data_IF_008037887966
#
_entry.id   IF_008037887966
#
_cell.length_a   1.000
_cell.length_b   1.000
_cell.length_c   1.000
_cell.angle_alpha   90.00
_cell.angle_beta   90.00
_cell.angle_gamma   90.00
#
_symmetry.space_group_name_H-M   'P 1'
#
loop_
_entity.id
_entity.type
_entity.pdbx_description
1 polymer ?
#
# COMPACT_ATOMS: atom_id res chain seq x y z
N UNK A 1 -5.99 6.02 1.27
CA UNK A 1 -4.47 6.35 1.53
C UNK A 1 -4.63 7.35 0.31
N UNK A 2 -2.95 7.98 -0.21
CA UNK A 2 -2.51 9.16 -1.27
C UNK A 2 -3.55 8.73 -2.83
N UNK A 3 -3.41 7.32 -2.63
CA UNK A 3 -3.30 6.97 -4.30
C UNK A 3 -4.65 7.54 -4.71
N UNK A 4 -5.66 7.61 -4.33
CA UNK A 4 -6.74 7.56 -5.02
C UNK A 4 -6.74 9.09 -5.35
N UNK A 5 -6.01 9.93 -4.57
CA UNK A 5 -5.63 11.33 -5.23
C UNK A 5 -4.54 11.45 -6.18
N UNK A 6 -3.92 10.25 -6.15
CA UNK A 6 -3.12 10.33 -7.91
C UNK A 6 -3.84 9.68 -9.11
N UNK A 7 -4.59 8.85 -8.80
CA UNK A 7 -5.60 8.33 -9.86
C UNK A 7 -6.90 9.46 -9.81
N UNK A 8 -7.02 10.16 -8.95
CA UNK A 8 -8.04 11.34 -9.88
C UNK A 8 -7.54 12.57 -10.27
N UNK A 9 -6.09 12.39 -9.83
CA UNK A 9 -5.00 13.45 -11.20
C UNK A 9 -4.91 13.03 -12.46
N UNK A 10 -4.44 11.96 -12.22
CA UNK A 10 -4.05 11.21 -13.49
C UNK A 10 -5.54 10.83 -14.84
N UNK A 11 -6.61 10.56 -14.18
CA UNK A 11 -7.72 10.60 -15.04
C UNK A 11 -7.70 12.44 -15.26
N UNK A 12 -8.00 13.33 -14.08
CA UNK A 12 -8.20 14.62 -14.36
C UNK A 12 -7.46 14.63 -15.60
N UNK A 13 -5.86 14.35 -15.86
CA UNK A 13 -5.13 14.94 -16.66
C UNK A 13 -5.03 14.68 -18.43
N UNK A 14 -5.30 13.06 -17.98
CA UNK A 14 -5.98 12.09 -19.30
C UNK A 14 -7.16 13.18 -19.98
N UNK A 15 -8.29 13.28 -19.03
CA UNK A 15 -9.51 13.85 -19.69
C UNK A 15 -9.09 15.38 -20.17
N UNK A 16 -8.31 16.17 -19.61
CA UNK A 16 -7.32 17.30 -20.43
C UNK A 16 -6.61 16.92 -21.41
N UNK A 17 -6.38 15.69 -21.56
CA UNK A 17 -5.37 15.68 -23.08
C UNK A 17 -4.08 15.70 -22.55
N UNK A 18 -3.68 16.29 -21.78
CA UNK A 18 -2.28 16.57 -21.49
C UNK A 18 -1.16 14.68 -21.48
N UNK A 19 -2.06 13.75 -21.05
CA UNK A 19 -1.35 12.74 -21.05
C UNK A 19 -2.09 11.58 -21.29
N UNK A 20 -1.70 10.43 -22.70
CA UNK A 20 -2.26 9.06 -23.12
C UNK A 20 -1.87 8.33 -22.37
N UNK A 21 -0.52 7.89 -21.45
CA UNK A 21 -0.25 6.61 -21.13
C UNK A 21 -0.21 6.71 -19.83
N UNK A 22 -1.32 6.23 -18.99
CA UNK A 22 -1.41 6.06 -17.46
C UNK A 22 -2.15 5.01 -17.16
N UNK A 23 -2.38 4.76 -17.99
CA UNK A 23 -3.66 3.35 -17.45
C UNK A 23 -2.64 2.39 -16.64
N UNK A 24 -1.70 2.04 -16.82
CA UNK A 24 -0.85 0.93 -15.66
C UNK A 24 -0.46 1.75 -14.43
N UNK A 25 0.02 2.84 -14.73
CA UNK A 25 -0.25 3.53 -13.42
C UNK A 25 -1.21 3.95 -12.89
N UNK A 26 -2.48 4.54 -13.36
CA UNK A 26 -3.69 4.06 -12.45
C UNK A 26 -3.91 2.87 -11.70
N UNK A 27 -3.58 2.03 -12.35
CA UNK A 27 -3.86 0.46 -11.98
C UNK A 27 -2.79 0.14 -11.25
N UNK A 28 -1.65 0.26 -10.95
CA UNK A 28 -1.04 0.20 -9.62
C UNK A 28 -1.15 1.11 -8.72
N UNK A 29 -1.73 2.42 -8.59
CA UNK A 29 -1.89 3.10 -7.73
C UNK A 29 -3.29 2.77 -7.20
N UNK A 30 -4.50 2.27 -7.83
CA UNK A 30 -5.60 1.74 -7.95
C UNK A 30 -5.57 0.54 -6.38
N UNK A 31 -4.04 0.02 -7.44
CA UNK A 31 -3.90 -1.62 -6.40
C UNK A 31 -3.25 -1.14 -5.00
N UNK A 32 -2.19 -0.33 -4.27
CA UNK A 32 -1.86 0.21 -3.37
C UNK A 32 -3.03 1.15 -2.94
N UNK A 33 -4.05 1.70 -3.32
CA UNK A 33 -5.21 1.91 -2.73
C UNK A 33 -5.76 1.25 -2.25
N UNK A 34 -5.89 -0.18 -2.44
CA UNK A 34 -6.93 -1.49 -2.02
C UNK A 34 -5.91 -1.99 -1.13
N UNK A 35 -4.77 -1.86 -1.57
CA UNK A 35 -3.63 -2.53 -0.21
C UNK A 35 -4.20 -1.93 1.20
N UNK A 36 -3.74 -0.35 1.24
CA UNK A 36 -4.28 0.23 2.18
C UNK A 36 -5.22 0.20 2.74
N UNK A 37 -6.38 0.16 2.01
CA UNK A 37 -8.02 -0.27 2.65
C UNK A 37 -8.00 -1.54 3.14
N UNK A 38 -7.32 -2.62 2.65
CA UNK A 38 -7.22 -3.53 3.61
C UNK A 38 -6.57 -3.10 5.20
N UNK A 39 -5.34 -2.52 5.26
CA UNK A 39 -4.30 -2.26 5.99
C UNK A 39 -5.76 -1.64 7.35
N UNK A 40 -6.17 -0.74 6.99
CA UNK A 40 -7.38 0.07 7.62
C UNK A 40 -8.50 -1.09 8.43
N UNK A 41 -9.04 -1.98 7.33
CA UNK A 41 -9.83 -2.55 7.74
C UNK A 41 -9.38 -3.52 8.87
N UNK A 42 -7.95 -4.06 9.28
CA UNK A 42 -6.79 -4.79 9.83
C UNK A 42 -7.23 -3.96 11.27
N UNK A 43 -6.59 -2.87 11.17
CA UNK A 43 -6.76 -1.95 12.11
C UNK A 43 -8.26 -1.69 12.89
N UNK A 44 -9.04 -1.50 12.11
CA UNK A 44 -10.62 -2.04 12.17
C UNK A 44 -10.88 -2.83 13.32
N UNK A 45 -11.10 -3.79 12.88
CA UNK A 45 -10.75 -5.24 13.68
C UNK A 45 -10.07 -5.35 14.85
N UNK A 46 -8.98 -4.78 14.90
CA UNK A 46 -8.49 -4.90 16.38
C UNK A 46 -8.84 -3.57 17.36
N UNK A 47 -9.97 -3.07 16.71
CA UNK A 47 -10.31 -2.23 17.56
C UNK A 47 -9.95 -0.42 17.52
N UNK A 48 -9.05 -0.44 16.47
CA UNK A 48 -8.79 1.04 15.72
C UNK A 48 -9.47 1.85 15.94
N UNK A 49 -10.85 1.43 15.54
CA UNK A 49 -11.74 2.74 14.95
C UNK A 49 -13.04 2.71 16.40
N UNK A 50 -12.76 2.32 17.49
CA UNK A 50 -14.12 2.15 18.55
C UNK A 50 -14.05 3.51 19.19
N UNK A 51 -12.76 4.23 19.59
CA UNK A 51 -13.35 5.86 20.17
C UNK A 51 -13.50 6.60 18.65
N UNK A 52 -14.79 7.25 19.07
CA UNK A 52 -14.72 8.34 18.73
C UNK A 52 -14.24 9.40 18.20
N UNK A 53 -13.31 9.69 18.86
CA UNK A 53 -12.22 11.11 19.16
C UNK A 53 -11.35 10.54 17.71
N UNK A 54 -11.34 8.76 17.57
CA UNK A 54 -10.16 8.43 16.91
C UNK A 54 -10.74 8.57 15.98
N UNK A 55 -12.01 8.60 15.22
CA UNK A 55 -12.74 8.23 13.80
C UNK A 55 -13.06 9.85 13.42
N UNK A 56 -13.48 10.75 14.36
CA UNK A 56 -13.30 11.99 14.40
C UNK A 56 -12.25 12.16 13.58
N UNK A 57 -11.39 12.10 14.20
CA UNK A 57 -10.00 12.78 14.03
C UNK A 57 -9.50 12.47 12.55
N UNK A 58 -9.39 11.07 12.49
CA UNK A 58 -8.78 10.20 11.32
C UNK A 58 -9.91 10.76 9.88
N UNK A 59 -11.17 10.50 9.89
CA UNK A 59 -11.92 11.14 9.15
C UNK A 59 -11.34 12.52 8.23
N UNK A 60 -11.22 13.77 9.32
CA UNK A 60 -10.98 15.05 8.83
C UNK A 60 -9.59 15.02 8.49
N UNK A 61 -9.19 13.93 9.22
CA UNK A 61 -7.11 14.45 8.63
C UNK A 61 -7.23 13.80 7.51
N UNK A 62 -8.22 12.77 6.98
CA UNK A 62 -8.16 12.13 5.64
C UNK A 62 -8.44 12.89 4.37
N UNK A 63 -9.47 13.97 5.19
CA UNK A 63 -10.24 14.62 3.86
C UNK A 63 -9.25 15.75 3.49
N UNK A 64 -8.03 16.53 4.62
CA UNK A 64 -7.40 17.20 4.51
C UNK A 64 -6.33 16.83 3.70
N UNK A 65 -5.88 15.52 3.82
CA UNK A 65 -4.77 15.02 3.48
C UNK A 65 -4.68 14.47 1.70
N UNK A 66 -6.03 14.76 1.12
CA UNK A 66 -6.44 13.84 0.18
C UNK A 66 -6.54 15.19 -0.67
N UNK A 67 -6.73 16.72 -0.21
CA UNK A 67 -6.98 17.82 -0.59
C UNK A 67 -5.47 18.83 -0.97
N UNK A 68 -4.47 18.17 0.34
CA UNK A 68 -2.94 18.48 0.17
C UNK A 68 -2.35 17.80 -0.57
N UNK A 69 -2.36 16.23 -1.27
CA UNK A 69 -1.79 15.83 -1.95
C UNK A 69 -2.49 16.25 -3.50
N UNK A 70 -3.58 16.14 -3.63
CA UNK A 70 -3.63 16.94 -4.86
C UNK A 70 -3.35 18.04 -5.29
N UNK A 71 -3.16 19.24 -4.42
CA UNK A 71 -2.89 20.18 -4.72
C UNK A 71 -0.89 20.45 -4.77
N UNK A 72 -0.27 19.35 -3.96
CA UNK A 72 0.93 19.22 -4.52
C UNK A 72 1.39 18.64 -6.01
N UNK A 73 0.28 17.38 -6.06
CA UNK A 73 0.82 16.77 -7.51
C UNK A 73 -0.05 17.66 -8.66
N UNK A 74 -0.27 18.90 -8.23
CA UNK A 74 -0.93 20.03 -9.73
C UNK A 74 0.07 20.77 -9.73
N UNK A 75 0.94 20.79 -8.13
CA UNK A 75 2.11 21.71 -8.44
C UNK A 75 3.34 21.09 -9.14
N UNK A 76 3.15 19.88 -8.98
CA UNK A 76 4.45 18.96 -9.33
C UNK A 76 4.24 17.50 -9.00
N UNK A 77 3.89 16.52 -9.89
CA UNK A 77 3.71 15.30 -9.64
C UNK A 77 4.74 14.33 -9.04
N UNK A 78 6.09 15.30 -8.92
CA UNK A 78 7.01 14.42 -8.31
C UNK A 78 7.19 14.94 -6.98
N UNK A 79 6.90 16.02 -6.88
CA UNK A 79 6.24 16.57 -5.39
C UNK A 79 5.71 15.59 -4.23
N UNK A 80 3.96 15.08 -5.00
CA UNK A 80 3.26 14.15 -4.31
C UNK A 80 3.94 12.90 -4.07
N UNK A 81 4.75 12.28 -5.31
CA UNK A 81 5.04 11.32 -5.32
C UNK A 81 6.26 11.47 -4.25
N UNK A 82 7.22 12.40 -3.75
CA UNK A 82 8.38 12.59 -2.85
C UNK A 82 7.20 12.23 -1.28
N UNK A 83 5.92 13.29 -1.45
CA UNK A 83 5.53 13.04 -0.03
C UNK A 83 5.14 11.79 0.39
N UNK A 84 4.62 10.74 -0.23
CA UNK A 84 4.08 9.53 -0.13
C UNK A 84 5.60 8.80 0.08
N UNK A 85 6.79 8.84 -0.69
CA UNK A 85 8.34 7.94 -0.12
C UNK A 85 8.15 8.26 1.12
N UNK A 86 8.28 9.89 2.19
CA UNK A 86 8.37 9.97 3.37
C UNK A 86 7.56 9.33 4.12
N UNK A 87 6.30 9.32 3.78
CA UNK A 87 4.98 8.75 4.03
C UNK A 87 5.21 7.28 4.46
N UNK A 88 5.47 6.31 3.51
CA UNK A 88 5.83 4.85 3.80
C UNK A 88 6.74 4.83 3.65
N UNK A 89 7.94 5.47 3.96
CA UNK A 89 9.15 4.90 4.78
C UNK A 89 9.18 5.04 6.38
N UNK A 90 8.16 5.93 6.76
CA UNK A 90 7.57 6.15 7.80
C UNK A 90 6.83 5.48 8.38
N UNK A 91 5.78 4.78 7.52
CA UNK A 91 5.09 3.20 8.30
C UNK A 91 5.84 2.28 8.26
N UNK A 92 7.03 2.19 7.57
CA UNK A 92 7.60 0.80 7.51
C UNK A 92 8.77 1.23 8.86
N UNK A 93 8.82 2.16 9.18
CA UNK A 93 9.93 2.76 10.22
C UNK A 93 8.96 2.35 11.98
N UNK A 94 7.52 2.71 11.90
CA UNK A 94 6.50 2.56 12.76
C UNK A 94 6.47 1.18 13.27
N UNK A 95 5.89 0.59 11.99
CA UNK A 95 5.21 -0.73 12.16
C UNK A 95 6.72 -1.69 11.98
N UNK A 96 7.46 -2.05 12.20
CA UNK A 96 8.70 -2.34 12.63
C UNK A 96 9.20 -2.16 14.20
N UNK A 97 9.05 -1.20 14.39
CA UNK A 97 9.20 -0.67 15.94
C UNK A 97 8.29 -1.27 16.96
N UNK A 98 6.95 -1.15 16.27
CA UNK A 98 5.83 -2.01 17.03
C UNK A 98 6.21 -2.87 17.15
N UNK A 99 6.39 -3.92 15.69
CA UNK A 99 6.24 -4.99 16.20
C UNK A 99 7.75 -5.81 16.65
N UNK A 100 8.78 -5.10 17.04
CA UNK A 100 10.08 -5.53 17.79
C UNK A 100 9.53 -4.92 19.29
N UNK A 101 8.56 -4.06 19.57
CA UNK A 101 8.73 -3.61 20.90
C UNK A 101 7.35 -4.81 21.10
N UNK A 102 6.75 -5.21 21.01
CA UNK A 102 5.56 -6.24 21.14
C UNK A 102 5.96 -7.88 20.64
N UNK A 103 7.27 -7.79 19.75
CA UNK A 103 7.02 -9.00 19.49
C UNK A 103 6.53 -10.40 20.27
N UNK A 104 6.77 -11.12 21.61
CA UNK A 104 5.73 -12.14 22.30
C UNK A 104 4.43 -12.00 22.16
N UNK A 105 3.76 -10.62 22.30
CA UNK A 105 2.50 -10.73 22.65
C UNK A 105 1.88 -11.05 21.43
N UNK A 106 2.07 -10.05 20.22
CA UNK A 106 1.63 -10.26 18.63
C UNK A 106 2.02 -11.89 17.92
N UNK A 107 3.73 -12.72 18.55
CA UNK A 107 2.91 -13.79 18.26
C UNK A 107 2.27 -15.21 19.02
N UNK A 108 1.63 -14.20 20.02
CA UNK A 108 0.89 -14.72 20.77
C UNK A 108 -0.97 -14.66 20.34
N UNK A 109 -0.86 -13.68 19.40
CA UNK A 109 -2.32 -13.46 19.54
C UNK A 109 -2.47 -14.19 17.63
N UNK A 110 -3.57 -14.17 17.65
CA UNK A 110 -4.18 -14.88 16.10
C UNK A 110 -4.59 -14.14 14.89
N UNK A 111 -4.90 -14.95 13.87
CA UNK A 111 -4.40 -13.95 12.70
C UNK A 111 -5.95 -13.33 12.47
N UNK A 112 -6.07 -11.93 12.56
CA UNK A 112 -7.66 -11.50 12.23
C UNK A 112 -8.11 -11.91 10.96
N UNK A 113 -9.41 -12.25 11.15
CA UNK A 113 -10.15 -12.98 10.00
C UNK A 113 -10.27 -12.10 8.90
N UNK A 114 -10.07 -11.25 9.10
CA UNK A 114 -9.91 -9.76 7.58
C UNK A 114 -8.60 -9.83 6.94
N UNK A 115 -7.54 -10.37 7.59
CA UNK A 115 -6.17 -10.23 7.30
C UNK A 115 -6.02 -11.65 6.25
N UNK A 116 -6.13 -12.43 6.93
CA UNK A 116 -6.37 -14.36 6.44
C UNK A 116 -7.02 -13.81 5.17
N UNK A 117 -8.34 -13.63 4.87
CA UNK A 117 -9.03 -13.21 3.44
C UNK A 117 -8.29 -12.58 3.00
N UNK A 118 -7.84 -11.40 2.81
CA UNK A 118 -7.08 -10.28 1.47
C UNK A 118 -6.04 -10.80 1.87
N UNK A 119 -5.27 -11.54 2.34
CA UNK A 119 -3.52 -11.96 2.22
C UNK A 119 -4.48 -13.56 0.92
N UNK A 120 -4.88 -14.55 1.90
CA UNK A 120 -5.11 -15.84 0.90
C UNK A 120 -5.93 -15.64 -0.13
N UNK A 121 -6.73 -14.51 -0.50
CA UNK A 121 -7.37 -14.32 -1.67
C UNK A 121 -6.43 -13.33 -2.98
N UNK A 122 -4.85 -12.44 -2.70
CA UNK A 122 -3.90 -12.58 -2.96
C UNK A 122 -3.09 -13.41 -3.55
N UNK A 123 -2.88 -14.39 -2.37
CA UNK A 123 -1.92 -15.77 -2.83
C UNK A 123 -2.85 -16.50 -4.10
N UNK A 124 -4.38 -16.62 -3.92
CA UNK A 124 -4.78 -17.30 -4.68
C UNK A 124 -4.87 -16.73 -6.29
N UNK A 125 -5.17 -15.33 -6.53
CA UNK A 125 -4.84 -14.90 -7.70
C UNK A 125 -3.48 -15.30 -8.73
N UNK A 126 -2.44 -14.40 -7.30
CA UNK A 126 -0.96 -15.19 -7.58
C UNK A 126 -0.80 -16.93 -8.43
N UNK A 127 -1.21 -17.47 -7.54
CA UNK A 127 -1.32 -18.76 -7.57
C UNK A 127 -1.53 -19.72 -9.18
N UNK A 128 -2.59 -18.48 -9.27
CA UNK A 128 -3.49 -19.04 -11.33
C UNK A 128 -2.35 -18.55 -12.15
N UNK A 129 -1.64 -17.70 -12.08
CA UNK A 129 -0.84 -16.79 -12.94
C UNK A 129 -1.78 -15.73 -13.33
N UNK A 130 -2.36 -15.38 -12.84
CA UNK A 130 -3.93 -13.74 -13.11
C UNK A 130 -3.10 -12.90 -12.80
N UNK A 131 -2.93 -12.24 -13.14
CA UNK A 131 -2.88 -10.15 -12.46
C UNK A 131 -3.75 -9.97 -11.86
N UNK A 132 -3.49 -10.06 -10.23
CA UNK A 132 -4.43 -9.35 -9.04
C UNK A 132 -5.10 -7.77 -9.75
N UNK A 133 -6.49 -7.64 -9.81
CA UNK A 133 -6.69 -6.85 -9.24
C UNK A 133 -6.39 -6.31 -7.95
N UNK A 134 -5.16 -5.51 -7.81
CA UNK A 134 -5.40 -5.21 -6.17
C UNK A 134 -3.68 -5.56 -5.71
N UNK A 135 -3.33 -6.25 -6.23
CA UNK A 135 -2.04 -6.63 -6.29
C UNK A 135 -1.11 -6.53 -7.42
N UNK A 136 -0.32 -5.59 -8.01
CA UNK A 136 0.67 -5.20 -8.68
C UNK A 136 2.04 -6.27 -7.86
N UNK A 137 2.20 -7.35 -8.53
CA UNK A 137 3.74 -7.42 -8.82
C UNK A 137 3.94 -5.91 -9.73
N UNK A 138 4.65 -5.03 -9.23
CA UNK A 138 5.77 -4.38 -9.51
C UNK A 138 6.86 -5.64 -9.87
N UNK A 139 6.43 -5.94 -11.43
CA UNK A 139 7.86 -7.27 -11.74
C UNK A 139 9.00 -6.91 -10.90
N UNK A 140 9.37 -7.73 -10.37
CA UNK A 140 10.49 -7.44 -8.92
C UNK A 140 11.05 -6.57 -9.68
N UNK A 141 11.39 -5.67 -9.14
CA UNK A 141 12.31 -4.43 -10.01
C UNK A 141 13.67 -4.84 -9.26
N UNK A 142 14.16 -5.77 -8.68
CA UNK A 142 15.15 -6.45 -8.30
C UNK A 142 14.99 -7.91 -8.10
N UNK A 143 15.23 -8.87 -8.74
CA UNK A 143 15.89 -10.17 -8.31
C UNK A 143 14.53 -10.95 -8.52
N UNK A 144 14.83 -12.82 -8.35
CA UNK A 144 14.13 -13.78 -8.48
C UNK A 144 12.82 -13.11 -7.79
N UNK A 145 11.38 -13.83 -8.23
CA UNK A 145 10.28 -13.49 -7.08
C UNK A 145 10.12 -13.81 -5.79
N UNK A 146 10.12 -12.99 -5.05
CA UNK A 146 10.20 -13.73 -3.24
C UNK A 146 9.32 -15.09 -3.63
N UNK A 147 9.80 -16.10 -3.47
CA UNK A 147 8.67 -17.15 -3.39
C UNK A 147 7.80 -17.01 -1.88
N UNK A 148 6.64 -17.09 -2.99
CA UNK A 148 5.58 -16.62 -2.14
C UNK A 148 5.48 -17.38 -0.74
N UNK A 149 5.73 -16.85 0.84
CA UNK A 149 5.35 -17.50 1.82
C UNK A 149 3.97 -17.38 1.84
N UNK A 150 3.12 -16.93 0.46
CA UNK A 150 1.64 -16.58 0.88
C UNK A 150 1.52 -18.17 1.26
N UNK A 151 1.76 -19.41 1.33
CA UNK A 151 1.58 -20.89 1.34
C UNK A 151 1.96 -21.46 3.01
N UNK A 152 2.70 -20.39 4.01
CA UNK A 152 2.93 -21.17 5.31
C UNK A 152 1.92 -20.09 5.87
N UNK A 153 1.48 -20.84 6.50
CA UNK A 153 0.12 -20.36 7.19
C UNK A 153 0.06 -19.04 8.25
N UNK A 154 -0.04 -17.84 8.01
CA UNK A 154 0.26 -16.91 8.92
C UNK A 154 -0.58 -17.45 10.10
N UNK A 155 0.59 -17.42 11.13
CA UNK A 155 0.25 -18.41 12.74
C UNK A 155 -0.33 -16.98 13.66
N UNK A 156 0.36 -16.21 13.51
CA UNK A 156 0.03 -14.51 14.29
C UNK A 156 -0.02 -14.19 13.90
N UNK A 157 -0.48 -12.95 14.56
CA UNK A 157 -0.77 -11.30 14.26
C UNK A 157 0.30 -10.55 14.36
N UNK A 158 2.22 -11.10 14.70
CA UNK A 158 2.95 -10.46 14.29
C UNK A 158 3.41 -10.92 12.69
N UNK A 159 2.96 -12.12 12.71
CA UNK A 159 3.21 -12.34 10.54
C UNK A 159 2.23 -11.19 9.83
N UNK A 160 1.13 -10.99 10.43
CA UNK A 160 0.45 -9.88 9.62
C UNK A 160 1.11 -8.80 9.98
N UNK A 161 1.49 -8.26 11.22
CA UNK A 161 2.29 -6.72 10.93
C UNK A 161 3.43 -7.06 10.06
N UNK A 162 4.12 -7.99 9.68
CA UNK A 162 5.74 -8.21 8.77
C UNK A 162 4.92 -8.17 7.18
N UNK A 163 3.81 -8.57 7.00
CA UNK A 163 3.54 -8.43 5.75
C UNK A 163 2.82 -6.70 5.75
N UNK A 164 2.64 -6.54 6.39
CA UNK A 164 2.36 -5.03 6.08
C UNK A 164 3.69 -3.98 5.32
N UNK A 165 4.61 -4.46 6.94
CA UNK A 165 5.79 -3.65 6.53
C UNK A 165 6.40 -4.11 5.01
N UNK A 166 6.17 -5.00 4.42
CA UNK A 166 6.64 -5.80 3.41
C UNK A 166 6.12 -4.81 2.18
N UNK A 167 4.57 -4.83 2.67
CA UNK A 167 3.77 -4.04 1.48
C UNK A 167 3.95 -2.25 1.15
N UNK A 168 4.22 -1.72 2.52
CA UNK A 168 4.88 -0.42 2.67
C UNK A 168 6.25 -0.05 1.88
N UNK A 169 6.86 -0.93 2.28
CA UNK A 169 8.25 -0.86 1.43
C UNK A 169 8.30 -1.35 0.16
N UNK A 170 7.34 -1.97 -0.37
CA UNK A 170 6.90 -2.51 -1.83
C UNK A 170 6.54 -0.74 -2.02
N UNK A 171 5.14 -0.15 -1.24
CA UNK A 171 5.06 0.76 -1.84
C UNK A 171 5.56 2.22 -1.96
N UNK A 172 7.12 2.48 -0.88
CA UNK A 172 8.18 3.36 -1.13
C UNK A 172 8.74 3.01 -2.30
N UNK A 173 9.39 1.23 -3.02
CA UNK A 173 9.60 1.78 -4.39
C UNK A 173 8.78 2.01 -5.14
N UNK A 174 7.94 1.62 -5.44
CA UNK A 174 7.12 2.24 -6.11
C UNK A 174 6.67 3.60 -6.77
N UNK A 175 6.90 4.21 -5.54
CA UNK A 175 6.72 5.89 -5.60
C UNK A 175 8.13 6.47 -6.53
N UNK A 176 9.30 5.55 -5.71
CA UNK A 176 10.59 6.13 -6.21
C UNK A 176 10.79 5.95 -7.94
N UNK A 177 10.07 4.96 -8.67
CA UNK A 177 9.75 4.48 -9.49
C UNK A 177 8.78 5.44 -10.65
N UNK A 178 7.89 5.81 -10.16
CA UNK A 178 6.83 6.67 -10.22
C UNK A 178 7.83 8.04 -10.53
N UNK A 179 9.00 8.65 -9.49
CA UNK A 179 9.48 9.77 -9.50
C UNK A 179 10.41 9.95 -10.81
N UNK A 180 11.10 8.59 -11.34
CA UNK A 180 12.04 8.39 -12.17
C UNK A 180 13.25 8.20 -11.29
N UNK A 181 13.27 7.95 -10.13
CA UNK A 181 14.81 7.10 -10.03
C UNK A 181 15.31 6.30 -9.44
N UNK A 182 13.99 5.27 -10.08
CA UNK A 182 15.00 3.93 -10.12
C UNK A 182 14.08 3.67 -11.53
N UNK A 183 14.72 2.83 -12.30
CA UNK A 183 14.61 2.37 -13.68
C UNK A 183 13.87 0.87 -13.09
N UNK A 184 12.63 1.09 -13.98
CA UNK A 184 11.77 -0.26 -14.35
C UNK A 184 13.06 -0.94 -14.33
N UNK A 185 12.39 -2.80 -14.02
CA UNK A 185 13.12 -3.41 -14.08
C UNK A 185 13.23 -3.67 -16.01
N UNK A 186 14.25 -3.75 -16.58
CA UNK A 186 13.96 -4.90 -18.00
C UNK A 186 12.84 -6.19 -17.86
N UNK A 187 12.09 -6.06 -18.43
CA UNK A 187 11.02 -7.46 -18.40
C UNK A 187 12.07 -8.58 -19.39
N UNK A 188 12.34 -9.47 -18.83
CA UNK A 188 12.95 -10.16 -19.42
C UNK A 188 12.25 -11.25 -19.76
#
# INVERSE_FOLDING_TARGET
>A
MPYFSYVSMLHLYETLGFWRRGAETKRIHGDEEYNEYHHLLIMESLGGDQSWAVRFLAQHAAVAYYWLLVVLFMASPSLGYLFSVLLEGHAVDTYAEFVESNEDLLASLPVPLVAREYYNSVGYYLSVGGEVPGFARTAPIFGEPPTPNFGDSFESLRDVFRAIIKDEADHVLTMKVSRGELEEPAMV
#
